data_IF_545504562647
#
_entry.id   IF_545504562647
#
_cell.length_a   1.000
_cell.length_b   1.000
_cell.length_c   1.000
_cell.angle_alpha   90.00
_cell.angle_beta   90.00
_cell.angle_gamma   90.00
#
_symmetry.space_group_name_H-M   'P 1'
#
loop_
_entity.id
_entity.type
_entity.pdbx_description
1 polymer ?
#
# COMPACT_ATOMS: atom_id res chain seq x y z
N UNK A 1 -64.66 70.81 -35.92
CA UNK A 1 -65.29 70.12 -35.11
C UNK A 1 -64.30 68.99 -35.43
N UNK A 2 -63.63 68.67 -34.07
CA UNK A 2 -62.66 67.76 -33.72
C UNK A 2 -63.24 66.14 -33.73
N UNK A 3 -62.89 64.61 -34.05
CA UNK A 3 -62.49 64.49 -32.90
C UNK A 3 -60.85 63.71 -33.10
N UNK A 4 -60.25 63.66 -31.99
CA UNK A 4 -58.89 63.53 -31.72
C UNK A 4 -58.69 61.86 -31.58
N UNK A 5 -57.28 61.26 -32.71
CA UNK A 5 -57.09 60.22 -32.22
C UNK A 5 -56.16 59.97 -31.18
N UNK A 6 -56.21 58.51 -30.20
CA UNK A 6 -55.17 58.86 -29.29
C UNK A 6 -54.90 57.50 -29.58
N UNK A 7 -53.54 57.50 -30.15
CA UNK A 7 -52.29 56.02 -30.01
C UNK A 7 -51.45 55.35 -29.07
N UNK A 8 -52.69 54.29 -28.82
CA UNK A 8 -52.07 53.41 -27.68
C UNK A 8 -50.43 52.66 -28.02
N UNK A 9 -49.73 53.08 -27.70
CA UNK A 9 -48.57 52.87 -27.14
C UNK A 9 -48.28 51.45 -26.72
N UNK A 10 -48.37 50.38 -27.28
CA UNK A 10 -48.48 48.94 -26.54
C UNK A 10 -46.54 48.71 -26.73
N UNK A 11 -45.93 48.94 -25.13
CA UNK A 11 -44.77 48.50 -25.08
C UNK A 11 -44.68 46.91 -24.85
N UNK A 12 -44.06 46.11 -25.87
CA UNK A 12 -44.17 44.86 -25.65
C UNK A 12 -42.45 44.60 -24.97
N UNK A 13 -42.45 44.50 -23.77
CA UNK A 13 -41.16 44.36 -22.69
C UNK A 13 -41.09 42.62 -23.13
N UNK A 14 -39.61 41.99 -24.00
CA UNK A 14 -39.36 41.33 -24.39
C UNK A 14 -37.91 41.12 -23.63
N UNK A 15 -38.96 40.45 -22.21
CA UNK A 15 -37.49 39.71 -21.08
C UNK A 15 -36.70 38.33 -21.55
N UNK A 16 -35.59 38.75 -22.25
CA UNK A 16 -34.42 37.94 -22.60
C UNK A 16 -33.70 37.45 -21.51
N UNK A 17 -34.67 36.12 -20.84
CA UNK A 17 -34.00 35.57 -19.96
C UNK A 17 -32.94 34.36 -20.49
N UNK A 18 -32.04 35.15 -19.95
CA UNK A 18 -30.16 34.74 -20.36
C UNK A 18 -30.22 33.46 -19.89
N UNK A 19 -30.18 32.53 -20.81
CA UNK A 19 -29.58 31.19 -20.29
C UNK A 19 -27.71 31.08 -20.06
N UNK A 20 -27.87 31.89 -18.77
CA UNK A 20 -26.30 31.31 -18.10
C UNK A 20 -25.81 29.69 -18.64
N UNK A 21 -25.38 29.74 -19.96
CA UNK A 21 -24.44 28.05 -19.22
C UNK A 21 -23.65 27.93 -17.85
N UNK A 22 -24.55 26.90 -17.14
CA UNK A 22 -24.66 26.29 -16.15
C UNK A 22 -23.42 25.52 -16.33
N UNK A 23 -21.84 26.09 -16.00
CA UNK A 23 -20.66 25.92 -16.62
C UNK A 23 -20.75 24.95 -15.27
N UNK A 24 -20.41 23.42 -15.50
CA UNK A 24 -19.88 22.49 -14.84
C UNK A 24 -18.55 23.24 -14.31
N UNK A 25 -18.92 23.16 -12.94
CA UNK A 25 -17.62 23.78 -12.20
C UNK A 25 -17.31 22.33 -11.99
N UNK A 26 -16.26 22.37 -12.22
CA UNK A 26 -15.07 20.80 -12.08
C UNK A 26 -14.94 21.15 -10.46
N UNK A 27 -15.61 20.54 -9.74
CA UNK A 27 -15.05 20.84 -8.35
C UNK A 27 -13.28 20.22 -8.48
N UNK A 28 -12.57 20.97 -8.62
CA UNK A 28 -11.36 20.59 -8.47
C UNK A 28 -10.94 19.22 -7.00
N UNK A 29 -11.12 18.17 -7.21
CA UNK A 29 -10.69 16.78 -6.28
C UNK A 29 -9.72 17.52 -5.60
N UNK A 30 -9.41 17.24 -4.40
CA UNK A 30 -8.08 17.91 -2.87
C UNK A 30 -6.93 17.06 -3.69
N UNK A 31 -5.83 17.60 -4.28
CA UNK A 31 -4.96 16.72 -4.41
C UNK A 31 -4.71 15.71 -4.02
N UNK A 32 -4.72 14.40 -3.93
CA UNK A 32 -4.40 12.95 -3.73
C UNK A 32 -6.14 12.65 -2.91
N UNK A 33 -6.95 12.71 -3.57
CA UNK A 33 -8.69 12.68 -2.88
C UNK A 33 -8.85 11.06 -3.47
N UNK A 34 -8.09 10.05 -3.06
CA UNK A 34 -8.72 8.30 -2.85
C UNK A 34 -9.01 8.22 -2.00
N UNK A 35 -10.31 7.14 -2.73
CA UNK A 35 -11.72 6.37 -1.56
C UNK A 35 -11.65 5.28 -2.01
N UNK A 36 -12.00 4.50 -0.98
CA UNK A 36 -12.47 3.07 -1.75
C UNK A 36 -13.34 3.38 -2.50
N UNK A 37 -14.51 4.03 -2.94
CA UNK A 37 -15.45 4.43 -3.80
C UNK A 37 -14.97 4.68 -4.99
N UNK A 38 -13.91 5.87 -5.08
CA UNK A 38 -13.08 5.95 -6.16
C UNK A 38 -12.05 4.66 -6.95
N UNK A 39 -11.66 4.02 -5.89
CA UNK A 39 -11.22 2.74 -6.48
C UNK A 39 -11.83 1.50 -7.18
N UNK A 40 -12.79 1.43 -6.36
CA UNK A 40 -13.82 0.70 -7.20
C UNK A 40 -14.43 1.00 -8.56
N UNK A 41 -14.32 2.34 -8.72
CA UNK A 41 -15.00 2.53 -9.63
C UNK A 41 -13.95 2.92 -10.88
N UNK A 42 -12.73 3.01 -10.81
CA UNK A 42 -11.94 3.58 -11.67
C UNK A 42 -11.63 2.21 -12.39
N UNK A 43 -12.24 2.50 -13.92
CA UNK A 43 -12.27 1.83 -14.70
C UNK A 43 -11.44 2.34 -15.99
N UNK A 44 -11.09 3.52 -16.31
CA UNK A 44 -11.31 4.34 -17.96
C UNK A 44 -9.32 3.86 -17.92
N UNK A 45 -8.37 3.96 -16.87
CA UNK A 45 -7.20 3.66 -16.80
C UNK A 45 -6.46 4.80 -16.20
N UNK A 46 -7.44 6.15 -16.40
CA UNK A 46 -6.55 7.48 -16.32
C UNK A 46 -5.94 7.66 -15.23
N UNK A 47 -6.24 6.98 -14.70
CA UNK A 47 -5.72 7.03 -13.10
C UNK A 47 -4.92 5.80 -12.74
N UNK A 48 -3.81 5.46 -11.69
CA UNK A 48 -3.22 4.55 -11.03
C UNK A 48 -3.74 4.64 -9.79
N UNK A 49 -4.56 4.37 -9.11
CA UNK A 49 -5.12 5.40 -7.29
C UNK A 49 -4.63 3.93 -6.32
N UNK A 50 -3.78 2.53 -6.82
CA UNK A 50 -3.43 2.01 -5.43
C UNK A 50 -2.16 1.06 -6.49
N UNK A 51 -1.84 0.37 -5.90
CA UNK A 51 -0.68 -0.42 -6.01
C UNK A 51 -1.30 -1.68 -6.74
N UNK A 52 -1.20 -1.94 -7.63
CA UNK A 52 -1.16 -2.61 -9.25
C UNK A 52 -2.65 -2.62 -9.96
N UNK A 53 -3.30 -1.22 -9.75
CA UNK A 53 -4.19 -0.67 -10.19
C UNK A 53 -5.72 -0.21 -9.59
N UNK A 54 -5.60 -1.74 -9.01
CA UNK A 54 -6.95 -1.85 -8.21
C UNK A 54 -6.94 -2.92 -6.48
N UNK A 55 -7.86 -3.17 -6.08
CA UNK A 55 -7.93 -3.63 -4.83
C UNK A 55 -7.57 -5.04 -5.31
N UNK A 56 -7.44 -5.66 -6.65
CA UNK A 56 -7.57 -6.87 -6.96
C UNK A 56 -5.56 -7.28 -7.43
N UNK A 57 -5.27 -5.75 -7.24
CA UNK A 57 -3.67 -5.89 -7.83
C UNK A 57 -3.80 -6.66 -9.33
N UNK A 58 -4.44 -6.31 -10.25
CA UNK A 58 -4.28 -7.64 -11.64
C UNK A 58 -3.27 -6.48 -12.02
N UNK A 59 -2.20 -5.63 -12.11
CA UNK A 59 -1.61 -4.85 -13.00
C UNK A 59 -2.12 -4.75 -14.40
N UNK A 60 -3.42 -4.50 -14.60
CA UNK A 60 -3.49 -3.94 -16.22
C UNK A 60 -4.39 -3.04 -16.40
N UNK A 61 -4.08 -2.40 -17.33
CA UNK A 61 -4.26 -1.09 -18.04
C UNK A 61 -5.72 -1.10 -19.18
N UNK A 62 -6.85 -0.50 -18.93
CA UNK A 62 -7.54 -1.21 -19.81
C UNK A 62 -7.70 0.47 -20.48
N UNK A 63 -6.63 1.31 -20.99
CA UNK A 63 -5.90 2.46 -22.06
C UNK A 63 -5.73 1.20 -23.28
N UNK A 64 -6.28 1.85 -24.44
CA UNK A 64 -6.10 1.25 -25.63
C UNK A 64 -5.64 1.61 -26.99
N UNK A 65 -5.09 3.17 -26.40
CA UNK A 65 -4.23 3.98 -27.05
C UNK A 65 -2.68 3.78 -27.70
N UNK A 66 -1.97 2.66 -26.91
CA UNK A 66 -1.20 1.95 -27.58
C UNK A 66 -1.46 0.97 -27.55
N UNK A 67 -1.33 0.36 -29.01
CA UNK A 67 -1.09 -0.69 -29.57
C UNK A 67 -0.28 -1.16 -30.32
N UNK A 68 0.14 -2.66 -30.94
CA UNK A 68 1.16 -3.35 -32.03
C UNK A 68 1.29 -2.74 -32.98
N UNK A 69 0.25 -1.56 -33.84
CA UNK A 69 0.49 -0.80 -34.40
C UNK A 69 1.21 0.63 -34.54
N UNK A 70 1.24 1.18 -33.50
CA UNK A 70 1.31 2.16 -33.26
C UNK A 70 2.75 2.20 -32.00
N UNK A 71 3.16 1.33 -31.14
CA UNK A 71 4.05 0.77 -30.59
C UNK A 71 5.32 1.61 -31.18
N UNK A 72 5.49 1.03 -32.23
CA UNK A 72 7.02 1.58 -33.06
C UNK A 72 7.12 3.00 -33.37
N UNK A 73 5.89 3.93 -33.13
CA UNK A 73 6.33 5.32 -32.88
C UNK A 73 6.10 5.99 -32.19
N UNK A 74 6.35 5.31 -30.86
CA UNK A 74 6.57 6.21 -29.29
C UNK A 74 7.90 6.81 -29.62
N UNK A 75 7.66 8.21 -28.53
CA UNK A 75 8.40 8.91 -28.51
C UNK A 75 9.06 9.46 -27.07
N UNK A 76 9.81 9.39 -26.52
CA UNK A 76 9.95 10.10 -25.27
C UNK A 76 9.52 11.85 -25.09
N UNK A 77 8.18 11.64 -24.42
CA UNK A 77 7.60 12.62 -24.29
C UNK A 77 8.45 13.99 -23.26
N UNK A 78 8.85 13.14 -22.49
CA UNK A 78 9.73 13.96 -21.50
C UNK A 78 11.01 12.87 -20.08
N UNK A 79 11.91 13.59 -19.53
CA UNK A 79 13.11 12.90 -18.56
C UNK A 79 12.26 13.85 -17.48
N UNK A 80 13.13 13.15 -16.28
CA UNK A 80 12.86 14.03 -15.25
C UNK A 80 13.85 13.29 -14.08
N UNK A 81 15.17 14.00 -13.99
CA UNK A 81 16.08 12.81 -13.32
C UNK A 81 16.01 13.34 -11.51
N UNK A 82 16.40 12.39 -11.00
CA UNK A 82 15.77 12.43 -9.40
C UNK A 82 16.84 12.54 -8.58
N UNK A 83 17.01 12.74 -7.89
CA UNK A 83 17.99 13.11 -6.83
C UNK A 83 18.29 12.00 -6.36
N UNK A 84 18.49 10.38 -6.65
CA UNK A 84 19.06 8.99 -6.77
C UNK A 84 20.01 8.28 -7.24
N UNK A 85 21.11 8.09 -7.37
CA UNK A 85 22.04 7.75 -7.85
C UNK A 85 22.05 5.99 -8.04
N UNK A 86 20.89 5.70 -7.18
CA UNK A 86 20.33 3.93 -6.87
C UNK A 86 19.61 3.59 -7.28
N UNK A 87 19.09 4.04 -8.44
CA UNK A 87 17.65 3.22 -9.52
C UNK A 87 16.64 3.52 -8.87
N UNK A 88 15.68 2.77 -9.08
CA UNK A 88 14.19 2.79 -8.15
C UNK A 88 13.53 1.23 -8.28
N UNK A 89 13.08 1.01 -7.40
CA UNK A 89 12.21 -0.16 -7.07
C UNK A 89 10.53 0.35 -6.95
N UNK A 90 10.07 1.49 -6.76
CA UNK A 90 9.08 2.10 -6.49
C UNK A 90 7.97 1.59 -8.04
N UNK A 91 6.83 0.94 -7.88
CA UNK A 91 5.79 1.40 -8.64
C UNK A 91 5.01 3.01 -8.54
N UNK A 92 4.88 3.67 -9.33
CA UNK A 92 4.71 5.15 -9.20
C UNK A 92 2.96 5.03 -9.39
N UNK A 93 2.19 5.61 -8.41
CA UNK A 93 1.29 5.94 -8.46
C UNK A 93 0.44 6.78 -9.11
N UNK A 94 -0.59 7.09 -9.88
CA UNK A 94 -1.24 8.47 -10.64
C UNK A 94 -2.33 8.78 -10.10
N UNK A 95 -2.94 9.89 -9.62
CA UNK A 95 -4.02 10.75 -9.19
C UNK A 95 -3.95 12.17 -9.43
N UNK A 96 -4.90 12.40 -10.94
CA UNK A 96 -5.47 13.38 -10.94
C UNK A 96 -4.37 13.75 -11.86
N UNK A 97 -3.52 13.01 -12.58
CA UNK A 97 -2.21 13.61 -13.43
C UNK A 97 -1.24 13.81 -12.46
N UNK A 98 -1.12 13.94 -11.04
CA UNK A 98 -0.25 13.89 -10.34
C UNK A 98 0.97 12.28 -10.31
N UNK A 99 2.01 12.10 -10.68
CA UNK A 99 2.59 10.72 -10.36
C UNK A 99 3.33 11.14 -8.94
N UNK A 100 2.81 9.85 -7.87
CA UNK A 100 3.37 10.01 -6.72
C UNK A 100 4.35 8.92 -6.88
N UNK A 101 5.74 8.78 -6.31
CA UNK A 101 6.18 7.34 -6.43
C UNK A 101 7.28 7.83 -5.12
N UNK A 102 8.14 7.34 -4.69
CA UNK A 102 9.14 6.83 -3.75
C UNK A 102 10.33 6.40 -4.60
N UNK A 103 11.68 6.87 -3.89
CA UNK A 103 13.01 6.87 -4.09
C UNK A 103 13.80 6.18 -2.90
N UNK A 104 15.02 5.25 -3.45
CA UNK A 104 15.94 4.97 -2.32
C UNK A 104 16.16 6.03 -1.16
N UNK A 105 16.36 5.78 0.10
CA UNK A 105 16.29 6.56 1.31
C UNK A 105 14.85 7.14 1.76
N UNK A 106 13.69 6.30 1.38
CA UNK A 106 12.30 6.88 1.35
C UNK A 106 12.22 8.24 0.95
N UNK A 107 12.82 9.06 -0.24
CA UNK A 107 12.41 10.18 -0.64
C UNK A 107 11.08 9.89 -1.48
N UNK A 108 10.16 10.72 -0.84
CA UNK A 108 9.16 10.85 -1.80
C UNK A 108 9.58 12.26 -2.91
N UNK A 109 8.02 11.58 -4.05
CA UNK A 109 8.42 12.86 -4.90
C UNK A 109 6.68 12.70 -5.35
N UNK A 110 5.85 14.47 -5.46
CA UNK A 110 5.15 14.30 -6.64
C UNK A 110 5.40 14.73 -7.84
N UNK A 111 5.14 14.28 -9.09
CA UNK A 111 5.48 15.04 -10.57
C UNK A 111 4.35 15.05 -11.21
N UNK A 112 4.64 16.08 -11.57
CA UNK A 112 3.36 16.60 -12.91
C UNK A 112 3.82 15.37 -13.96
N UNK A 113 2.60 14.46 -14.27
CA UNK A 113 2.70 13.48 -15.61
C UNK A 113 2.55 14.51 -17.04
N UNK A 114 1.85 15.59 -16.86
CA UNK A 114 1.85 15.65 -18.42
C UNK A 114 3.62 16.84 -18.17
N UNK A 115 3.97 17.11 -17.55
CA UNK A 115 5.61 17.94 -18.13
C UNK A 115 6.26 16.91 -17.42
N UNK A 116 6.68 16.56 -16.31
CA UNK A 116 7.70 15.40 -16.19
C UNK A 116 8.45 16.89 -14.62
N UNK A 117 7.42 17.79 -14.45
CA UNK A 117 7.95 18.78 -13.43
C UNK A 117 7.71 17.95 -12.19
N UNK A 118 8.54 18.14 -11.28
CA UNK A 118 8.80 17.54 -10.08
C UNK A 118 7.82 18.89 -9.11
N UNK A 119 6.74 18.98 -8.51
CA UNK A 119 5.84 19.52 -7.76
C UNK A 119 6.60 19.83 -6.30
N UNK A 120 6.51 19.01 -5.91
CA UNK A 120 7.33 18.65 -4.98
C UNK A 120 7.89 17.60 -4.37
N UNK A 121 9.11 17.70 -3.55
CA UNK A 121 9.65 16.44 -2.37
C UNK A 121 10.45 16.92 -1.76
N UNK A 122 9.86 15.22 -0.91
CA UNK A 122 9.82 15.12 0.57
C UNK A 122 11.23 14.48 0.80
N UNK A 123 11.75 14.58 1.93
CA UNK A 123 12.98 13.82 2.10
C UNK A 123 12.48 13.45 3.47
N UNK A 124 12.81 12.00 4.63
CA UNK A 124 12.13 11.86 5.55
C UNK A 124 13.42 11.87 6.84
N UNK A 125 14.81 12.47 6.11
CA UNK A 125 15.45 12.33 6.64
C UNK A 125 16.34 10.58 7.22
N UNK A 126 16.05 9.65 6.49
CA UNK A 126 16.79 8.44 6.80
C UNK A 126 18.00 8.54 7.20
N UNK A 127 18.60 7.68 8.74
CA UNK A 127 19.47 7.70 8.81
C UNK A 127 20.35 6.99 8.10
N UNK A 128 21.79 7.04 7.38
CA UNK A 128 22.69 6.21 6.57
C UNK A 128 22.79 5.24 7.54
N UNK A 129 23.53 5.75 8.60
CA UNK A 129 24.55 4.84 9.31
C UNK A 129 23.67 3.90 10.51
N UNK A 130 22.51 3.63 10.19
CA UNK A 130 21.67 2.77 10.34
C UNK A 130 21.38 1.37 9.44
N UNK A 131 22.90 1.02 8.79
CA UNK A 131 23.25 -0.31 8.31
C UNK A 131 23.31 -1.28 9.14
N UNK A 132 21.92 -1.89 9.25
CA UNK A 132 21.24 -3.19 9.37
C UNK A 132 21.28 -4.26 8.39
N UNK A 133 22.57 -4.77 8.83
CA UNK A 133 22.90 -5.96 7.84
C UNK A 133 21.68 -6.65 7.59
N UNK A 134 21.50 -7.24 6.50
CA UNK A 134 19.92 -7.53 6.31
C UNK A 134 18.46 -7.09 6.28
N UNK A 135 18.42 -5.75 7.18
CA UNK A 135 17.17 -4.84 7.35
C UNK A 135 17.38 -3.96 6.23
N UNK A 136 16.06 -3.99 5.14
CA UNK A 136 16.08 -2.48 4.50
C UNK A 136 17.21 -1.74 4.37
N UNK A 137 17.49 -2.50 3.47
CA UNK A 137 19.04 -1.91 2.58
C UNK A 137 17.98 -0.17 2.12
N UNK A 138 18.49 0.91 2.63
CA UNK A 138 18.37 2.11 2.16
C UNK A 138 18.50 2.40 1.10
N UNK A 139 18.53 1.60 -0.12
CA UNK A 139 18.39 1.85 -1.41
C UNK A 139 16.61 1.46 -1.67
N UNK A 140 16.35 0.30 -1.12
CA UNK A 140 15.13 -0.29 -1.86
C UNK A 140 13.45 0.85 -0.85
N UNK A 141 12.87 1.64 -1.49
CA UNK A 141 11.38 1.36 -1.28
C UNK A 141 10.67 1.23 -2.24
N UNK A 142 10.03 0.32 -1.96
CA UNK A 142 8.74 -0.67 -2.92
C UNK A 142 7.79 0.38 -3.82
N UNK A 143 7.39 1.93 -2.76
CA UNK A 143 6.02 2.44 -3.34
C UNK A 143 5.77 2.98 -2.09
N UNK A 144 4.30 4.45 -2.07
CA UNK A 144 3.66 4.66 -1.30
C UNK A 144 1.90 4.54 -1.78
N UNK A 145 1.53 4.81 -0.35
CA UNK A 145 -0.32 4.78 -0.92
C UNK A 145 -0.75 6.17 -1.05
N UNK A 146 -1.24 6.31 -1.60
CA UNK A 146 -2.43 7.72 -1.54
C UNK A 146 -3.84 7.66 -1.20
N UNK A 147 -4.50 8.59 -0.27
CA UNK A 147 -5.48 8.33 0.18
C UNK A 147 -6.03 9.72 1.15
N UNK A 148 -7.26 9.66 0.85
CA UNK A 148 -7.80 11.42 1.43
C UNK A 148 -7.08 12.34 1.97
N UNK A 149 -6.28 12.79 0.74
CA UNK A 149 -5.23 14.42 0.44
C UNK A 149 -3.92 13.63 1.10
N UNK A 150 -3.62 12.52 1.56
CA UNK A 150 -2.12 12.14 1.74
C UNK A 150 -1.30 11.01 1.07
N UNK A 151 -0.43 11.26 1.28
CA UNK A 151 0.87 10.64 0.73
C UNK A 151 1.34 9.53 1.52
N UNK A 152 1.56 8.13 1.87
CA UNK A 152 2.29 7.80 2.69
C UNK A 152 3.32 6.75 2.39
N UNK A 153 4.12 6.38 3.48
CA UNK A 153 5.39 5.80 3.17
C UNK A 153 5.80 5.37 4.71
N UNK A 154 6.34 4.39 4.06
CA UNK A 154 7.20 3.57 4.95
C UNK A 154 8.86 3.75 4.63
N UNK A 155 9.35 3.89 6.12
CA UNK A 155 11.00 4.46 5.78
C UNK A 155 12.06 3.44 6.72
N UNK A 156 12.47 3.49 5.60
CA UNK A 156 13.77 2.59 5.91
C UNK A 156 14.57 2.71 7.65
N UNK A 157 14.24 3.51 8.53
CA UNK A 157 14.28 3.72 10.00
C UNK A 157 13.16 3.39 10.73
N UNK A 158 12.24 2.84 10.00
CA UNK A 158 11.23 1.84 10.59
C UNK A 158 9.52 2.46 11.13
N UNK A 159 10.00 4.00 10.29
CA UNK A 159 8.42 4.82 10.41
C UNK A 159 7.28 4.98 9.33
N UNK A 160 6.66 4.89 9.33
CA UNK A 160 5.26 4.88 8.72
C UNK A 160 4.77 6.40 9.02
N UNK A 161 5.29 7.50 7.49
CA UNK A 161 4.87 8.96 7.48
C UNK A 161 3.77 8.82 6.54
N UNK A 162 3.14 10.36 7.14
CA UNK A 162 2.10 10.61 5.95
C UNK A 162 2.52 11.82 5.64
N UNK A 163 2.12 12.17 4.55
CA UNK A 163 2.71 13.71 3.45
C UNK A 163 1.61 14.08 3.18
N UNK A 164 1.29 15.74 3.03
CA UNK A 164 -0.19 16.00 2.86
C UNK A 164 0.29 16.08 0.86
N UNK A 165 -0.44 15.38 0.16
CA UNK A 165 -0.44 15.17 -1.32
C UNK A 165 -0.26 16.41 -1.73
N UNK A 166 -0.47 17.27 -1.54
CA UNK A 166 -1.14 18.57 -2.33
C UNK A 166 0.65 19.56 -2.50
N UNK A 167 1.22 19.79 -0.68
CA UNK A 167 2.32 20.13 -0.69
C UNK A 167 3.71 19.54 -0.49
N UNK A 168 3.56 18.20 -0.10
CA UNK A 168 4.58 17.63 0.68
C UNK A 168 4.79 17.44 1.55
N UNK A 169 4.41 18.54 2.64
CA UNK A 169 4.50 18.72 3.86
C UNK A 169 3.71 17.32 5.05
N UNK A 170 5.03 16.83 5.63
CA UNK A 170 4.94 15.96 6.91
C UNK A 170 3.30 16.24 7.60
N UNK A 171 2.71 15.46 7.52
CA UNK A 171 1.36 15.36 8.12
C UNK A 171 1.67 14.80 9.94
N UNK A 172 2.21 13.71 9.25
CA UNK A 172 2.37 12.87 10.90
C UNK A 172 3.52 11.36 10.50
N UNK A 173 4.05 11.10 11.19
CA UNK A 173 5.29 10.14 11.60
C UNK A 173 4.95 9.52 13.00
N UNK A 174 4.87 7.74 12.29
CA UNK A 174 4.59 6.77 13.31
C UNK A 174 5.49 5.81 13.28
N UNK A 175 6.44 5.62 14.53
CA UNK A 175 7.44 4.07 14.95
C UNK A 175 6.15 2.75 14.32
N UNK A 176 6.51 2.13 13.68
CA UNK A 176 6.49 1.04 13.18
C UNK A 176 7.19 -0.74 13.77
N UNK A 177 8.41 -0.40 13.88
CA UNK A 177 9.46 -1.13 13.84
C UNK A 177 10.74 -0.79 14.97
N UNK A 178 11.61 -1.30 15.18
CA UNK A 178 12.65 -0.57 16.23
C UNK A 178 13.67 -0.35 14.82
N UNK A 179 14.34 0.80 14.84
CA UNK A 179 14.99 1.15 13.63
C UNK A 179 16.64 0.31 13.91
N UNK A 180 16.90 0.16 15.05
CA UNK A 180 17.98 -0.89 15.67
C UNK A 180 17.59 -2.48 14.66
N UNK A 181 16.89 -2.33 14.41
CA UNK A 181 16.91 -3.81 14.22
C UNK A 181 16.31 -4.13 13.19
N UNK A 182 15.22 -3.38 12.32
CA UNK A 182 14.83 -3.22 11.14
C UNK A 182 14.52 -2.15 10.65
N UNK A 183 14.34 -2.04 9.05
CA UNK A 183 13.37 -1.03 8.51
C UNK A 183 12.38 -1.84 7.36
N UNK A 184 11.44 -0.63 7.02
CA UNK A 184 10.33 -1.02 5.87
C UNK A 184 11.13 -0.83 4.34
N UNK A 185 10.89 -1.87 3.95
CA UNK A 185 10.84 -1.37 2.11
C UNK A 185 9.56 -1.51 1.67
N UNK A 186 8.75 -2.22 2.36
CA UNK A 186 7.44 -2.57 1.43
C UNK A 186 6.89 -1.32 1.35
N UNK A 187 5.42 -0.98 -0.05
CA UNK A 187 4.46 -0.03 0.04
C UNK A 187 3.66 -0.24 0.90
N UNK A 188 3.11 0.62 1.60
CA UNK A 188 2.31 1.00 2.63
C UNK A 188 0.89 0.57 1.37
N UNK A 189 -0.34 -0.36 1.92
CA UNK A 189 -2.03 -0.35 1.64
C UNK A 189 -2.83 0.63 2.43
N UNK A 190 -3.57 1.12 1.54
CA UNK A 190 -4.66 1.29 2.33
C UNK A 190 -6.35 1.41 2.25
N UNK A 191 -6.96 1.19 3.26
CA UNK A 191 -8.57 0.71 2.58
C UNK A 191 -9.77 0.98 3.98
N UNK A 192 -10.44 1.24 3.79
CA UNK A 192 -11.60 1.58 5.03
C UNK A 192 -11.02 2.68 5.66
N UNK A 193 -10.25 3.53 5.12
CA UNK A 193 -9.40 4.55 6.35
C UNK A 193 -8.35 4.18 7.45
N UNK A 194 -7.53 3.03 6.74
CA UNK A 194 -6.86 2.33 7.81
C UNK A 194 -5.68 1.97 6.64
N UNK A 195 -4.10 2.14 7.02
CA UNK A 195 -2.79 2.04 6.70
C UNK A 195 -2.50 1.07 7.18
N UNK A 196 -2.05 -0.33 6.15
CA UNK A 196 -1.31 -1.54 6.24
C UNK A 196 0.14 -1.57 6.16
N UNK A 197 0.80 -1.95 7.15
CA UNK A 197 2.03 -1.64 7.13
C UNK A 197 2.38 -2.98 7.80
N UNK A 198 3.84 -3.87 7.27
CA UNK A 198 4.72 -4.35 8.08
C UNK A 198 6.59 -3.76 7.91
N UNK A 199 7.19 -5.13 8.35
CA UNK A 199 8.90 -4.48 7.66
C UNK A 199 9.26 -5.84 7.69
N UNK A 200 10.84 -5.35 7.11
CA UNK A 200 11.65 -6.12 6.65
C UNK A 200 13.02 -7.19 8.08
N UNK A 201 13.65 -7.55 7.89
CA UNK A 201 14.25 -7.81 8.98
C UNK A 201 14.33 -9.59 8.93
N UNK A 202 13.63 -10.28 8.47
CA UNK A 202 13.53 -11.75 8.48
C UNK A 202 14.94 -12.63 8.89
N UNK A 203 16.00 -12.06 7.49
CA UNK A 203 16.99 -12.99 7.57
C UNK A 203 18.21 -11.96 9.00
N UNK A 204 17.57 -11.26 9.79
CA UNK A 204 18.44 -10.57 10.93
C UNK A 204 17.56 -10.86 12.58
N UNK A 205 16.96 -12.29 12.09
CA UNK A 205 15.78 -12.91 13.37
C UNK A 205 14.99 -12.18 13.75
N UNK A 206 14.36 -11.13 13.25
CA UNK A 206 13.56 -9.86 13.70
C UNK A 206 12.16 -10.65 13.56
N UNK A 207 11.76 -10.77 14.50
CA UNK A 207 10.05 -11.43 14.80
C UNK A 207 9.05 -10.09 13.97
N UNK A 208 8.44 -11.07 12.85
CA UNK A 208 7.52 -10.36 11.47
C UNK A 208 6.37 -10.40 12.34
N UNK A 209 5.80 -9.04 11.85
CA UNK A 209 4.43 -8.73 11.85
C UNK A 209 3.91 -7.51 11.02
N UNK A 210 2.58 -7.29 11.37
CA UNK A 210 1.66 -6.44 10.23
C UNK A 210 0.52 -5.64 11.49
N UNK A 211 0.40 -4.13 10.83
CA UNK A 211 -0.01 -3.66 11.76
C UNK A 211 -0.75 -2.36 10.97
N UNK A 212 -2.03 -2.59 11.22
CA UNK A 212 -2.73 -1.09 10.69
C UNK A 212 -2.95 -0.04 11.69
N UNK A 213 -2.79 1.16 11.29
CA UNK A 213 -2.46 2.41 11.47
C UNK A 213 -4.00 3.03 10.95
N UNK A 214 -4.75 3.98 11.87
CA UNK A 214 -5.94 5.20 11.20
C UNK A 214 -4.72 6.22 10.12
N UNK A 215 -5.24 5.98 9.37
CA UNK A 215 -4.99 6.89 8.14
C UNK A 215 -4.84 8.51 8.40
N UNK A 216 -5.85 9.06 9.21
CA UNK A 216 -5.78 10.35 9.84
C UNK A 216 -4.84 11.01 11.15
N UNK A 217 -4.97 9.82 11.72
CA UNK A 217 -3.83 10.06 13.14
C UNK A 217 -2.30 9.77 13.08
N UNK A 218 -2.65 8.29 12.12
CA UNK A 218 -1.45 7.47 12.26
C UNK A 218 -1.25 6.74 14.03
N UNK A 219 -2.28 7.11 14.57
CA UNK A 219 -2.48 5.92 15.47
C UNK A 219 -2.79 4.45 15.48
N UNK A 220 -2.07 3.68 15.94
CA UNK A 220 -1.66 1.77 15.60
C UNK A 220 -3.72 1.66 16.13
N UNK A 221 -4.02 0.92 15.37
CA UNK A 221 -5.06 0.17 15.65
C UNK A 221 -5.00 -1.18 16.46
N UNK A 222 -3.70 -1.64 15.48
CA UNK A 222 -3.95 -3.52 15.91
C UNK A 222 -2.68 -3.68 15.50
N UNK A 223 -2.02 -4.62 15.98
CA UNK A 223 -0.96 -5.57 15.31
C UNK A 223 -1.06 -6.96 15.13
N UNK A 224 -0.55 -7.13 14.47
CA UNK A 224 -0.48 -9.17 14.44
C UNK A 224 0.48 -9.63 14.19
N UNK A 225 0.93 -10.61 15.66
CA UNK A 225 2.63 -11.04 15.22
C UNK A 225 2.41 -12.28 14.07
N UNK A 226 3.44 -12.43 13.49
CA UNK A 226 3.24 -13.36 12.20
C UNK A 226 4.05 -14.69 12.56
N UNK A 227 4.78 -14.39 14.07
CA UNK A 227 5.47 -15.68 14.37
C UNK A 227 5.09 -14.98 16.05
N UNK A 228 4.91 -16.40 16.44
CA UNK A 228 4.75 -16.36 18.31
C UNK A 228 6.04 -16.09 18.66
N UNK A 229 5.50 -15.11 19.77
CA UNK A 229 6.56 -14.80 21.03
C UNK A 229 7.22 -15.79 22.09
N UNK A 230 7.74 -15.07 22.82
CA UNK A 230 8.68 -16.56 24.32
C UNK A 230 6.77 -16.87 25.05
N UNK A 231 6.97 -18.23 25.12
CA UNK A 231 6.41 -18.46 26.28
C UNK A 231 5.94 -18.09 27.22
N UNK A 232 7.15 -17.69 28.08
CA UNK A 232 7.00 -17.51 29.47
C UNK A 232 6.57 -15.87 29.17
N UNK A 233 6.67 -15.14 28.32
CA UNK A 233 5.69 -14.14 28.53
C UNK A 233 4.66 -14.00 28.15
N UNK A 234 3.95 -14.83 27.87
CA UNK A 234 2.77 -15.26 27.41
C UNK A 234 2.13 -14.88 25.53
N UNK A 235 1.08 -14.87 25.27
CA UNK A 235 1.15 -14.53 23.71
C UNK A 235 -0.17 -13.23 23.89
N UNK A 236 0.37 -12.80 22.56
CA UNK A 236 -0.56 -11.64 22.07
C UNK A 236 -1.83 -11.41 21.60
N UNK A 237 -2.26 -12.84 21.53
CA UNK A 237 -3.89 -13.48 21.07
C UNK A 237 -4.16 -15.15 21.55
N UNK A 238 -4.85 -15.25 21.55
CA UNK A 238 -5.28 -16.53 21.53
C UNK A 238 -5.02 -17.56 20.27
N UNK A 239 -5.03 -16.75 18.79
CA UNK A 239 -4.61 -17.12 17.89
C UNK A 239 -2.69 -17.39 17.93
N UNK A 240 -2.15 -16.24 18.56
CA UNK A 240 -0.65 -16.55 18.45
C UNK A 240 -0.27 -17.68 19.25
N UNK A 241 -0.96 -18.48 20.27
CA UNK A 241 -0.90 -19.07 21.29
C UNK A 241 -1.07 -20.44 20.58
N UNK A 242 -2.70 -20.53 20.08
CA UNK A 242 -2.77 -21.96 19.42
C UNK A 242 -1.35 -21.78 18.16
N UNK A 243 -1.04 -21.14 17.44
CA UNK A 243 0.49 -20.86 16.24
C UNK A 243 1.26 -21.43 17.04
N UNK A 244 1.64 -21.48 18.31
CA UNK A 244 2.73 -21.24 19.13
C UNK A 244 2.79 -23.00 19.51
N UNK A 245 1.66 -24.11 19.28
CA UNK A 245 1.62 -25.27 19.80
C UNK A 245 2.42 -26.18 18.14
N UNK A 246 2.27 -25.73 17.36
CA UNK A 246 2.87 -25.91 16.00
C UNK A 246 4.78 -25.66 16.15
N UNK A 247 4.95 -25.13 16.83
CA UNK A 247 6.40 -24.84 16.50
C UNK A 247 7.34 -25.64 17.63
N UNK A 248 8.62 -25.72 17.43
CA UNK A 248 9.15 -26.71 18.49
C UNK A 248 10.92 -26.82 18.01
N UNK A 249 11.49 -26.77 18.94
CA UNK A 249 13.04 -26.44 18.88
C UNK A 249 13.66 -25.70 20.13
N UNK A 250 14.53 -25.84 20.60
CA UNK A 250 15.47 -25.11 21.46
C UNK A 250 14.73 -23.49 21.49
N UNK A 251 14.24 -22.99 21.77
CA UNK A 251 14.10 -21.37 22.03
C UNK A 251 13.90 -20.33 20.51
N UNK A 252 12.62 -21.17 20.39
CA UNK A 252 12.49 -20.98 18.78
C UNK A 252 12.12 -19.96 18.15
N UNK A 253 11.51 -19.26 19.32
CA UNK A 253 10.77 -17.81 19.12
C UNK A 253 11.88 -16.68 19.15
N UNK A 254 13.12 -17.03 19.21
CA UNK A 254 14.23 -16.19 19.02
C UNK A 254 14.58 -16.45 17.73
N UNK A 255 14.53 -16.51 16.98
CA UNK A 255 14.59 -17.04 15.73
C UNK A 255 14.18 -16.18 14.58
N UNK A 256 13.25 -15.51 15.37
CA UNK A 256 12.43 -14.37 14.16
C UNK A 256 11.74 -15.07 13.22
N UNK A 257 11.98 -14.53 12.14
CA UNK A 257 11.35 -14.63 10.51
C UNK A 257 10.30 -14.47 10.25
N UNK A 258 9.28 -14.14 9.60
CA UNK A 258 7.65 -14.54 9.29
C UNK A 258 7.19 -12.54 9.12
N UNK A 259 8.48 -12.04 8.21
CA UNK A 259 8.39 -10.60 8.00
C UNK A 259 7.32 -10.51 7.30
N UNK A 260 6.83 -9.17 7.10
CA UNK A 260 5.64 -9.06 5.75
C UNK A 260 6.16 -7.82 5.62
N UNK A 261 7.20 -8.07 4.49
CA UNK A 261 7.76 -6.70 3.87
C UNK A 261 7.21 -6.07 2.56
N UNK A 262 6.75 -7.09 1.94
CA UNK A 262 5.93 -6.90 0.62
C UNK A 262 4.19 -7.31 0.77
N UNK A 263 4.31 -7.96 -0.37
CA UNK A 263 2.88 -8.09 -1.15
C UNK A 263 1.86 -8.16 0.23
N UNK A 264 1.35 -7.56 0.22
CA UNK A 264 -0.40 -6.87 0.84
C UNK A 264 -1.25 -6.83 -0.10
N UNK A 265 -2.17 -7.46 0.16
CA UNK A 265 -3.62 -7.11 -0.54
C UNK A 265 -4.85 -7.17 0.29
N UNK A 266 -5.52 -6.44 -0.07
CA UNK A 266 -7.38 -5.93 0.59
C UNK A 266 -8.07 -6.58 -0.39
N UNK A 267 -9.16 -7.41 -0.26
CA UNK A 267 -9.53 -7.60 -0.39
C UNK A 267 -11.27 -7.40 0.00
N UNK A 268 -11.64 -6.21 -0.95
CA UNK A 268 -12.95 -5.64 -0.61
C UNK A 268 -14.17 -5.39 -0.68
N UNK A 269 -14.33 -7.12 -1.26
CA UNK A 269 -16.20 -7.98 -0.97
C UNK A 269 -15.83 -8.40 0.07
N UNK A 270 -14.75 -9.27 0.83
CA UNK A 270 -14.38 -9.70 2.41
C UNK A 270 -14.27 -9.24 3.45
N UNK A 271 -13.18 -7.84 2.83
CA UNK A 271 -12.42 -7.01 3.97
C UNK A 271 -11.73 -8.05 4.62
N UNK A 272 -11.22 -9.09 4.31
CA UNK A 272 -9.92 -9.78 3.98
C UNK A 272 -8.97 -8.91 3.55
N UNK A 273 -7.24 -9.40 4.57
CA UNK A 273 -6.00 -8.72 4.16
C UNK A 273 -5.49 -9.60 3.81
N UNK A 274 -5.27 -9.86 2.79
CA UNK A 274 -3.97 -10.95 2.35
C UNK A 274 -2.49 -10.48 2.12
N UNK A 275 -1.56 -11.59 2.84
CA UNK A 275 -0.30 -11.03 2.67
C UNK A 275 1.04 -12.24 2.91
N UNK A 276 1.62 -11.91 2.19
CA UNK A 276 2.92 -12.84 2.31
C UNK A 276 3.53 -12.80 3.25
N UNK A 277 4.22 -13.72 3.95
CA UNK A 277 5.24 -13.49 4.84
C UNK A 277 6.68 -14.00 4.55
N UNK A 278 7.88 -13.34 4.69
CA UNK A 278 9.10 -14.54 4.70
C UNK A 278 9.17 -15.44 5.33
N UNK A 279 10.12 -16.41 4.87
CA UNK A 279 10.43 -17.66 5.74
C UNK A 279 10.67 -17.58 7.44
N UNK A 280 10.16 -18.19 8.17
CA UNK A 280 10.53 -18.40 9.59
C UNK A 280 11.95 -18.97 9.53
N UNK A 281 12.86 -18.49 10.36
CA UNK A 281 13.89 -19.09 10.75
C UNK A 281 14.30 -20.39 11.43
N UNK A 282 14.35 -21.29 11.35
CA UNK A 282 15.21 -22.20 12.30
C UNK A 282 16.34 -22.51 11.54
N UNK A 283 17.50 -21.99 11.35
CA UNK A 283 18.77 -22.23 11.58
C UNK A 283 19.16 -23.63 11.88
N UNK A 284 19.36 -24.49 11.11
CA UNK A 284 20.04 -25.52 12.09
C UNK A 284 21.13 -25.54 10.90
N UNK A 285 22.24 -24.89 11.54
CA UNK A 285 23.63 -24.60 11.54
C UNK A 285 24.56 -25.84 11.08
N UNK A 286 24.08 -27.07 11.84
CA UNK A 286 25.13 -28.37 10.83
C UNK A 286 24.40 -28.99 9.74
N UNK A 287 23.60 -29.02 9.15
CA UNK A 287 23.11 -28.41 7.61
C UNK A 287 22.82 -28.37 6.84
N UNK A 288 22.77 -26.52 7.15
CA UNK A 288 22.54 -25.58 5.97
C UNK A 288 21.15 -25.58 5.26
N UNK A 289 20.36 -25.93 6.55
CA UNK A 289 18.47 -26.21 5.99
C UNK A 289 18.22 -25.60 6.77
N UNK A 290 17.14 -24.48 5.97
CA UNK A 290 16.40 -23.67 7.00
C UNK A 290 15.30 -23.71 6.41
N UNK A 291 14.54 -24.87 7.12
CA UNK A 291 13.04 -24.91 7.26
C UNK A 291 12.36 -25.56 8.29
N UNK A 292 11.74 -25.13 9.25
CA UNK A 292 11.08 -25.88 10.10
C UNK A 292 9.94 -26.80 9.03
N UNK A 293 10.21 -28.46 9.41
CA UNK A 293 8.96 -29.08 9.34
C UNK A 293 7.94 -28.74 10.43
N UNK A 294 6.69 -28.32 9.35
CA UNK A 294 5.03 -28.65 10.10
C UNK A 294 5.17 -26.80 11.07
N UNK A 295 5.81 -25.82 11.08
CA UNK A 295 4.57 -24.23 10.77
C UNK A 295 3.83 -24.23 10.34
N UNK A 296 2.70 -24.88 10.22
CA UNK A 296 1.12 -24.87 10.27
C UNK A 296 0.39 -23.58 11.01
N UNK A 297 0.37 -22.17 10.75
CA UNK A 297 -0.61 -21.08 10.59
C UNK A 297 -1.67 -21.77 10.58
N UNK A 298 -2.34 -22.31 12.14
CA UNK A 298 -4.37 -22.17 12.18
C UNK A 298 -4.64 -20.56 12.13
N UNK A 299 -5.98 -21.67 12.09
CA UNK A 299 -7.25 -20.38 11.46
C UNK A 299 -7.56 -20.31 13.11
N UNK A 300 -7.79 -18.88 13.14
CA UNK A 300 -8.26 -18.47 14.58
C UNK A 300 -9.51 -17.74 14.34
N UNK A 301 -10.60 -17.83 14.98
CA UNK A 301 -11.95 -17.40 14.58
C UNK A 301 -11.84 -15.90 15.46
N UNK A 302 -12.61 -14.78 14.94
CA UNK A 302 -13.02 -14.08 15.38
C UNK A 302 -13.32 -13.49 16.41
N UNK A 303 -12.80 -12.06 16.88
CA UNK A 303 -13.71 -11.10 17.61
C UNK A 303 -13.76 -9.61 16.88
N UNK A 304 -14.95 -8.51 16.30
CA UNK A 304 -15.38 -7.81 15.74
C UNK A 304 -14.10 -6.57 15.33
N UNK A 305 -13.00 -6.49 15.85
CA UNK A 305 -11.91 -6.38 16.14
C UNK A 305 -10.76 -6.93 16.39
N UNK A 306 -10.57 -7.90 16.01
CA UNK A 306 -9.43 -8.98 15.79
C UNK A 306 -9.02 -9.90 14.87
N UNK A 307 -8.06 -9.78 13.54
CA UNK A 307 -7.56 -10.28 12.87
C UNK A 307 -8.09 -11.92 12.87
N UNK A 308 -8.50 -12.19 12.15
CA UNK A 308 -8.91 -13.58 12.11
C UNK A 308 -7.73 -14.39 11.08
N UNK A 309 -6.80 -14.95 11.33
CA UNK A 309 -5.77 -15.90 10.43
C UNK A 309 -6.31 -17.19 9.97
N UNK A 310 -6.61 -16.82 8.62
CA UNK A 310 -6.61 -18.25 7.92
C UNK A 310 -5.65 -18.56 7.02
N UNK A 311 -5.00 -19.73 7.78
CA UNK A 311 -4.23 -20.86 6.92
C UNK A 311 -4.67 -21.78 5.87
N UNK A 312 -4.89 -21.53 4.63
CA UNK A 312 -5.26 -22.82 3.88
C UNK A 312 -4.22 -23.73 3.80
N UNK A 313 -3.51 -24.96 4.36
CA UNK A 313 -2.74 -25.42 3.50
C UNK A 313 -3.28 -26.01 1.83
N UNK A 314 -2.50 -25.11 0.89
CA UNK A 314 -2.56 -25.07 -0.17
C UNK A 314 -1.03 -26.69 -1.06
N UNK A 315 -1.45 -27.27 -1.44
CA UNK A 315 -0.86 -28.33 -1.59
C UNK A 315 -0.90 -28.27 -3.43
N UNK A 316 0.39 -27.34 -3.62
CA UNK A 316 0.82 -27.08 -4.46
C UNK A 316 1.38 -28.35 -5.40
N UNK A 317 0.72 -29.13 -5.95
CA UNK A 317 1.12 -30.36 -7.56
C UNK A 317 2.22 -29.56 -7.94
N UNK A 318 3.04 -30.09 -7.96
CA UNK A 318 4.24 -29.98 -8.51
C UNK A 318 4.01 -30.59 -9.95
N UNK A 319 3.64 -29.70 -11.52
CA UNK A 319 4.05 -29.89 -12.62
C UNK A 319 5.39 -30.46 -12.79
N UNK A 320 6.17 -31.51 -12.89
CA UNK A 320 7.01 -32.25 -13.51
C UNK A 320 6.96 -31.50 -14.63
N UNK A 321 7.92 -30.46 -14.99
CA UNK A 321 8.59 -30.38 -16.58
C UNK A 321 10.44 -29.76 -16.63
N UNK A 322 11.05 -30.66 -16.79
CA UNK A 322 12.53 -30.34 -16.52
C UNK A 322 12.66 -29.08 -16.94
N UNK A 323 13.43 -28.13 -16.09
CA UNK A 323 14.50 -27.26 -16.46
C UNK A 323 14.76 -26.90 -15.21
N UNK A 324 16.07 -26.54 -15.40
CA UNK A 324 16.84 -26.29 -14.16
C UNK A 324 17.09 -25.22 -12.59
N UNK A 325 17.35 -26.00 -11.72
CA UNK A 325 17.10 -25.57 -10.55
C UNK A 325 17.93 -24.04 -10.43
N UNK A 326 16.43 -23.15 -10.30
CA UNK A 326 16.48 -22.25 -9.65
C UNK A 326 15.83 -22.44 -8.24
N UNK A 327 16.10 -22.07 -7.31
CA UNK A 327 15.73 -22.20 -6.28
C UNK A 327 14.64 -20.92 -5.77
N UNK A 328 13.57 -21.50 -6.27
CA UNK A 328 11.94 -20.84 -5.82
C UNK A 328 12.02 -20.55 -4.05
N UNK A 329 12.27 -19.54 -3.49
CA UNK A 329 12.09 -19.21 -2.42
C UNK A 329 10.26 -19.64 -2.22
N UNK A 330 9.97 -20.03 -1.22
CA UNK A 330 8.37 -20.57 -1.23
C UNK A 330 7.58 -19.33 -0.40
N UNK A 331 6.78 -18.86 -1.28
CA UNK A 331 6.34 -17.76 -0.36
C UNK A 331 4.84 -18.50 0.22
N UNK A 332 4.25 -18.30 1.01
CA UNK A 332 3.81 -19.14 1.95
C UNK A 332 2.38 -17.72 2.07
N UNK A 333 1.19 -17.56 1.65
CA UNK A 333 0.24 -16.76 1.50
C UNK A 333 -0.51 -17.51 2.98
N UNK A 334 -0.77 -16.01 3.93
CA UNK A 334 -1.24 -15.98 5.06
C UNK A 334 -2.34 -15.32 4.66
N UNK A 335 -4.07 -15.93 5.19
CA UNK A 335 -4.99 -14.39 4.37
C UNK A 335 -5.48 -14.38 6.02
N UNK A 336 -5.91 -13.09 6.18
CA UNK A 336 -6.33 -12.24 7.48
C UNK A 336 -7.80 -11.56 7.10
N UNK A 337 -8.57 -12.24 8.26
CA UNK A 337 -10.45 -11.74 7.63
C UNK A 337 -10.25 -10.79 8.73
N UNK A 338 -11.01 -9.85 8.41
CA UNK A 338 -10.80 -8.75 9.40
C UNK A 338 -12.54 -8.16 9.12
N UNK A 339 -12.89 -8.75 9.82
CA UNK A 339 -14.62 -8.80 9.89
C UNK A 339 -15.06 -7.78 10.34
N UNK A 340 -15.32 -6.74 9.74
CA UNK A 340 -15.89 -5.34 10.20
C UNK A 340 -17.54 -5.69 10.07
N UNK A 341 -18.41 -5.88 10.97
CA UNK A 341 -19.51 -6.16 11.07
C UNK A 341 -19.99 -4.33 11.27
N UNK A 342 -20.46 -3.90 10.12
CA UNK A 342 -21.30 -2.55 10.44
C UNK A 342 -21.96 -2.55 11.47
N UNK A 343 -21.66 -2.11 12.63
CA UNK A 343 -22.95 -1.10 13.19
C UNK A 343 -23.07 0.07 12.80
N UNK A 344 -23.81 0.27 12.26
CA UNK A 344 -24.69 1.47 12.10
C UNK A 344 -25.67 1.84 13.65
N UNK A 345 -25.71 2.93 13.93
CA UNK A 345 -26.19 3.63 15.41
C UNK A 345 -27.64 3.18 15.32
#
# INVERSE_FOLDING_TARGET
MQPSLWWRFVSVLVTCIGLLPCGAAWAHTAAGDVTDERVARESSGDDWLVKGGSFAQAEFSPLRQITDQNVSRMGLAWLTELDSPMGLTAEPLVVDGVIYLSAPRSIVYAINGASGKVIWRFDPHVRVDLSIEGSGDSRTNRGVAVWAGKVYVGTGDGRLVAIDAATGAQVWATPVCDPKQTGITGAPRVARGKVFIGYSGADSHVRGSIAAFDASTGKELWRFWTVPGDPEKGYESKTVETAAKTWSGPQWWKQGGGTVWDPITFDAATGLLLFGTSKAFLADTATGQTMLPGAKLSRAASSPYTPTAVSTPGTIRRARRGARRRTFTSCWLISLSVAARDMSP
#
